data_IF_166826524094
#
_entry.id   IF_166826524094
#
_cell.length_a   1.000
_cell.length_b   1.000
_cell.length_c   1.000
_cell.angle_alpha   90.00
_cell.angle_beta   90.00
_cell.angle_gamma   90.00
#
_symmetry.space_group_name_H-M   'P 1'
#
loop_
_entity.id
_entity.type
_entity.pdbx_description
1 polymer ?
#
# COMPACT_ATOMS: atom_id res chain seq x y z
N UNK A 1 -13.13 31.54 -11.59
CA UNK A 1 -13.93 31.10 -10.37
C UNK A 1 -14.39 32.34 -9.60
N UNK A 2 -15.56 33.50 -9.34
CA UNK A 2 -15.27 34.60 -8.44
C UNK A 2 -15.19 34.31 -6.84
N UNK A 3 -14.32 34.60 -6.60
CA UNK A 3 -13.94 34.23 -4.67
C UNK A 3 -15.14 34.68 -4.08
N UNK A 4 -15.87 34.07 -3.81
CA UNK A 4 -17.26 33.89 -3.21
C UNK A 4 -17.00 34.58 -1.75
N UNK A 5 -16.13 34.39 -0.81
CA UNK A 5 -16.11 34.96 0.53
C UNK A 5 -15.67 36.06 -0.25
N UNK A 6 -14.62 36.57 -0.73
CA UNK A 6 -14.41 37.67 -0.79
C UNK A 6 -15.23 38.92 -1.46
N UNK A 7 -16.19 38.70 -2.17
CA UNK A 7 -17.60 39.01 -2.79
C UNK A 7 -18.54 39.13 -1.67
N UNK A 8 -19.13 38.37 -1.20
CA UNK A 8 -19.51 38.23 0.16
C UNK A 8 -19.16 39.70 1.38
N UNK A 9 -17.74 39.82 1.54
CA UNK A 9 -17.23 40.74 2.30
C UNK A 9 -17.19 42.56 2.04
N UNK A 10 -16.71 42.09 0.53
CA UNK A 10 -16.72 43.69 -0.21
C UNK A 10 -18.41 43.73 -0.42
N UNK A 11 -19.38 42.88 -0.50
CA UNK A 11 -20.45 43.21 -1.07
C UNK A 11 -21.08 44.26 0.73
N UNK A 12 -21.08 43.49 1.72
CA UNK A 12 -21.17 43.45 2.99
C UNK A 12 -20.09 44.76 3.28
N UNK A 13 -19.12 45.20 3.34
CA UNK A 13 -18.45 46.65 3.12
C UNK A 13 -18.94 47.79 2.44
N UNK A 14 -19.28 47.57 1.44
CA UNK A 14 -19.92 48.37 0.24
C UNK A 14 -21.48 48.85 1.05
N UNK A 15 -22.31 47.56 1.55
CA UNK A 15 -23.10 48.03 2.04
C UNK A 15 -23.41 49.02 2.89
N UNK A 16 -22.42 48.73 4.28
CA UNK A 16 -22.01 49.65 5.38
C UNK A 16 -21.57 50.92 4.88
N UNK A 17 -20.86 50.98 3.91
CA UNK A 17 -20.33 52.28 3.11
C UNK A 17 -21.69 52.82 2.96
N UNK A 18 -22.38 52.60 2.00
CA UNK A 18 -23.43 53.04 1.44
C UNK A 18 -24.66 53.81 2.56
N UNK A 19 -24.76 52.71 3.44
CA UNK A 19 -25.84 52.79 4.88
C UNK A 19 -24.86 54.37 5.53
N UNK A 20 -23.65 55.00 5.74
CA UNK A 20 -23.12 55.49 6.30
C UNK A 20 -23.46 57.26 5.68
N UNK A 21 -22.55 57.02 4.18
CA UNK A 21 -22.85 58.07 3.51
C UNK A 21 -24.14 58.83 3.47
N UNK A 22 -25.57 57.88 3.82
CA UNK A 22 -26.98 58.28 3.72
C UNK A 22 -26.77 59.52 4.92
N UNK A 23 -26.16 59.04 5.84
CA UNK A 23 -26.08 59.85 7.24
C UNK A 23 -25.69 61.19 7.43
N UNK A 24 -24.63 61.28 6.34
CA UNK A 24 -23.88 63.04 6.55
C UNK A 24 -24.59 63.49 5.63
N UNK A 25 -24.39 65.15 5.76
CA UNK A 25 -25.34 66.47 5.70
C UNK A 25 -24.34 67.04 4.63
N UNK A 26 -23.07 67.25 4.64
CA UNK A 26 -22.61 67.99 3.52
C UNK A 26 -21.58 67.22 2.83
N UNK A 27 -21.03 67.76 1.58
CA UNK A 27 -20.32 67.43 0.70
C UNK A 27 -19.01 66.76 1.41
N UNK A 28 -18.55 67.91 2.18
CA UNK A 28 -17.21 68.31 2.95
C UNK A 28 -17.11 67.06 4.08
N UNK A 29 -17.98 66.47 4.53
CA UNK A 29 -18.32 64.84 5.46
C UNK A 29 -17.85 64.41 4.68
N UNK A 30 -18.65 63.88 3.53
CA UNK A 30 -18.61 62.71 2.61
C UNK A 30 -17.14 62.67 1.89
N UNK A 31 -16.09 63.61 1.56
CA UNK A 31 -15.21 63.35 1.17
C UNK A 31 -14.57 63.41 2.12
N UNK A 32 -14.17 64.24 3.56
CA UNK A 32 -13.52 63.30 4.62
C UNK A 32 -13.68 61.89 4.91
N UNK A 33 -14.62 61.44 5.10
CA UNK A 33 -15.04 60.26 5.46
C UNK A 33 -14.20 59.24 4.46
N UNK A 34 -14.58 59.35 2.81
CA UNK A 34 -13.92 58.25 1.99
C UNK A 34 -12.82 58.90 1.89
N UNK A 35 -11.85 59.73 2.38
CA UNK A 35 -10.43 59.57 1.94
C UNK A 35 -9.55 58.74 3.79
N UNK A 36 -10.56 58.84 4.58
CA UNK A 36 -10.29 58.32 6.20
C UNK A 36 -10.85 57.09 5.71
N UNK A 37 -11.89 55.92 4.66
CA UNK A 37 -12.28 54.89 4.20
C UNK A 37 -11.49 54.09 3.52
N UNK A 38 -10.64 55.02 2.81
CA UNK A 38 -9.51 54.41 1.66
C UNK A 38 -8.47 54.07 2.44
N UNK A 39 -7.98 55.17 3.41
CA UNK A 39 -6.63 54.35 4.12
C UNK A 39 -7.14 53.50 5.35
N UNK A 40 -8.27 52.70 5.89
CA UNK A 40 -8.83 52.33 6.34
C UNK A 40 -7.87 50.98 6.44
N UNK A 41 -7.92 50.52 7.94
CA UNK A 41 -7.23 48.96 7.86
C UNK A 41 -7.91 48.41 8.13
N UNK A 42 -9.08 46.96 7.37
CA UNK A 42 -10.25 46.25 7.68
C UNK A 42 -9.78 45.10 7.92
N UNK A 43 -8.30 44.64 8.16
CA UNK A 43 -7.48 43.07 8.15
C UNK A 43 -8.17 42.66 9.53
N UNK A 44 -8.65 43.51 10.82
CA UNK A 44 -8.92 42.69 12.06
C UNK A 44 -10.53 42.37 11.65
N UNK A 45 -11.92 43.31 11.44
CA UNK A 45 -12.75 42.86 10.96
C UNK A 45 -12.94 41.68 9.96
N UNK A 46 -11.97 41.72 8.77
CA UNK A 46 -11.80 40.16 7.67
C UNK A 46 -11.19 39.12 8.82
N UNK A 47 -10.74 39.24 9.51
CA UNK A 47 -10.15 38.04 10.51
C UNK A 47 -11.31 37.67 11.34
N UNK A 48 -12.22 38.49 11.81
CA UNK A 48 -13.48 38.21 12.70
C UNK A 48 -14.04 37.50 12.29
N UNK A 49 -14.38 37.97 11.20
CA UNK A 49 -15.77 37.35 10.16
C UNK A 49 -15.40 35.88 9.67
N UNK A 50 -13.93 36.03 9.15
CA UNK A 50 -13.68 34.62 9.05
C UNK A 50 -13.83 33.60 10.08
N UNK A 51 -13.20 34.14 11.70
CA UNK A 51 -13.34 32.97 12.47
C UNK A 51 -14.84 32.78 12.98
N UNK A 52 -15.34 33.57 12.99
CA UNK A 52 -17.08 33.38 13.32
C UNK A 52 -17.66 32.37 12.09
N UNK A 53 -17.40 32.66 10.69
CA UNK A 53 -18.05 31.95 9.60
C UNK A 53 -17.42 30.65 9.82
N UNK A 54 -15.91 30.65 9.96
CA UNK A 54 -16.05 28.86 10.15
C UNK A 54 -16.19 28.56 11.61
N UNK A 55 -16.00 28.95 12.31
CA UNK A 55 -16.88 28.56 13.75
C UNK A 55 -18.49 27.85 13.28
N UNK A 56 -19.15 28.71 12.74
CA UNK A 56 -20.53 28.78 12.10
C UNK A 56 -20.45 27.06 11.03
N UNK A 57 -19.63 27.22 10.10
CA UNK A 57 -19.48 26.25 9.38
C UNK A 57 -18.62 24.75 9.72
N UNK A 58 -18.03 25.15 10.68
CA UNK A 58 -17.74 23.96 11.78
C UNK A 58 -18.81 23.05 12.55
N UNK A 59 -20.15 23.95 13.19
CA UNK A 59 -21.08 23.61 14.05
C UNK A 59 -22.14 22.76 12.87
N UNK A 60 -22.49 23.35 11.93
CA UNK A 60 -22.81 23.16 10.77
C UNK A 60 -22.31 21.76 10.18
N UNK A 61 -21.62 21.84 10.02
CA UNK A 61 -20.30 20.29 9.45
C UNK A 61 -20.78 19.04 10.48
N UNK A 62 -20.86 19.33 11.66
CA UNK A 62 -21.11 18.28 12.91
C UNK A 62 -22.53 17.89 13.02
N UNK A 63 -23.78 19.14 12.58
CA UNK A 63 -24.94 18.65 12.80
C UNK A 63 -24.87 17.06 11.35
N UNK A 64 -24.52 17.84 10.33
CA UNK A 64 -24.64 16.76 9.21
C UNK A 64 -23.32 15.42 8.92
N UNK A 65 -22.57 15.54 9.92
CA UNK A 65 -21.33 14.75 9.71
C UNK A 65 -22.21 12.79 9.57
N UNK A 66 -23.18 12.61 10.04
CA UNK A 66 -23.66 11.20 10.22
C UNK A 66 -24.13 10.93 9.05
N UNK A 67 -25.13 11.84 8.09
CA UNK A 67 -25.91 12.04 7.35
C UNK A 67 -24.57 12.05 6.22
N UNK A 68 -23.83 12.99 6.04
CA UNK A 68 -22.97 12.89 4.85
C UNK A 68 -21.61 11.46 5.25
N UNK A 69 -21.52 10.81 6.30
CA UNK A 69 -20.97 9.75 6.22
C UNK A 69 -21.86 8.57 5.58
N UNK A 70 -23.20 8.69 5.93
CA UNK A 70 -23.81 7.45 5.29
C UNK A 70 -23.99 7.53 3.56
N UNK A 71 -24.27 8.55 3.44
CA UNK A 71 -24.00 9.17 1.74
C UNK A 71 -22.54 8.55 1.02
N UNK A 72 -21.46 8.78 1.84
CA UNK A 72 -20.10 8.38 1.59
C UNK A 72 -20.42 6.88 1.70
N UNK A 73 -20.61 6.27 2.54
CA UNK A 73 -20.55 4.94 3.01
C UNK A 73 -21.56 4.29 1.67
N UNK A 74 -22.59 5.41 1.39
CA UNK A 74 -23.25 4.31 0.46
C UNK A 74 -23.00 4.09 -1.01
N UNK A 75 -22.18 5.18 -1.62
CA UNK A 75 -20.85 5.60 -2.88
C UNK A 75 -20.10 4.43 -2.58
N UNK A 76 -19.27 4.27 -1.47
CA UNK A 76 -18.27 3.44 -1.82
C UNK A 76 -18.78 1.88 -1.51
N UNK A 77 -20.05 1.47 -0.99
CA UNK A 77 -20.54 0.23 -1.28
C UNK A 77 -20.88 0.07 -2.45
N UNK A 78 -21.49 0.85 -3.36
CA UNK A 78 -21.49 0.47 -4.81
C UNK A 78 -20.62 0.95 -5.49
N UNK A 79 -19.19 0.83 -5.54
CA UNK A 79 -17.81 0.63 -6.33
C UNK A 79 -17.88 -0.37 -5.81
N UNK A 80 -17.47 -1.27 -4.50
CA UNK A 80 -16.76 -2.09 -3.96
C UNK A 80 -18.05 -3.11 -4.62
N UNK A 81 -19.16 -2.87 -4.87
CA UNK A 81 -20.09 -3.97 -5.23
C UNK A 81 -19.92 -4.05 -6.92
N UNK A 82 -19.58 -2.88 -7.53
CA UNK A 82 -18.81 -3.36 -9.04
C UNK A 82 -17.63 -4.13 -9.05
N UNK A 83 -16.79 -3.80 -8.26
CA UNK A 83 -15.31 -4.29 -8.16
C UNK A 83 -15.10 -5.90 -8.21
N UNK A 84 -16.39 -6.44 -6.93
CA UNK A 84 -16.33 -6.86 -6.70
C UNK A 84 -17.34 -8.52 -7.67
N UNK A 85 -18.40 -7.60 -8.29
CA UNK A 85 -18.87 -8.44 -9.77
C UNK A 85 -18.10 -8.27 -10.70
N UNK A 86 -16.75 -7.64 -10.33
CA UNK A 86 -16.20 -7.42 -11.84
C UNK A 86 -15.13 -8.63 -11.73
N UNK A 87 -14.36 -8.85 -10.49
CA UNK A 87 -13.21 -9.43 -9.84
C UNK A 87 -12.86 -10.23 -8.99
N UNK A 88 -14.45 -11.05 -8.66
CA UNK A 88 -14.45 -12.07 -7.37
C UNK A 88 -14.16 -13.15 -7.73
N UNK A 89 -14.06 -13.52 -8.91
CA UNK A 89 -13.50 -14.91 -9.57
C UNK A 89 -12.36 -15.13 -9.02
N UNK A 90 -11.16 -14.10 -9.25
CA UNK A 90 -10.02 -13.62 -9.24
C UNK A 90 -9.33 -13.77 -7.93
N UNK A 91 -10.14 -12.71 -6.69
CA UNK A 91 -10.05 -12.99 -5.59
C UNK A 91 -10.53 -14.33 -5.00
N UNK A 92 -11.63 -14.79 -5.53
CA UNK A 92 -11.85 -16.56 -4.77
C UNK A 92 -10.07 -17.41 -5.29
N UNK A 93 -9.87 -17.06 -5.81
CA UNK A 93 -8.48 -17.76 -6.37
C UNK A 93 -7.45 -17.67 -5.84
N UNK A 94 -7.41 -16.33 -5.40
CA UNK A 94 -5.83 -15.90 -4.59
C UNK A 94 -6.25 -16.49 -2.91
N UNK A 95 -7.79 -16.13 -2.78
CA UNK A 95 -8.32 -16.76 -1.41
C UNK A 95 -8.32 -18.26 -1.19
N UNK A 96 -8.13 -19.09 -2.12
CA UNK A 96 -8.17 -20.09 -2.11
C UNK A 96 -6.47 -20.80 -2.16
N UNK A 97 -5.54 -20.08 -2.92
CA UNK A 97 -4.68 -20.06 -2.66
C UNK A 97 -4.16 -20.25 -1.38
N UNK A 98 -4.18 -19.18 -0.78
CA UNK A 98 -4.28 -18.48 0.77
C UNK A 98 -4.67 -20.06 1.55
N UNK A 99 -5.96 -20.40 1.37
CA UNK A 99 -6.11 -21.25 2.05
C UNK A 99 -5.47 -22.75 2.06
N UNK A 100 -4.78 -22.94 0.95
CA UNK A 100 -3.80 -24.21 -0.05
C UNK A 100 -2.61 -23.75 1.16
N UNK A 101 -1.85 -22.93 0.62
CA UNK A 101 -1.20 -22.54 1.31
C UNK A 101 -1.10 -22.75 2.97
N UNK A 102 -1.97 -22.18 3.67
CA UNK A 102 -2.17 -22.30 5.28
C UNK A 102 -2.37 -23.90 5.81
N UNK A 103 -2.91 -24.65 4.83
CA UNK A 103 -3.20 -26.33 5.82
C UNK A 103 -1.71 -27.03 5.20
N UNK A 104 -0.99 -26.63 4.39
CA UNK A 104 0.02 -27.15 4.03
C UNK A 104 1.35 -26.80 4.90
N UNK A 105 1.21 -25.76 5.66
CA UNK A 105 2.10 -25.02 6.41
C UNK A 105 1.99 -25.25 7.91
N UNK A 106 0.71 -26.09 8.38
CA UNK A 106 0.23 -26.36 8.97
C UNK A 106 0.33 -27.57 9.66
N UNK A 107 -0.36 -28.43 8.48
CA UNK A 107 0.48 -29.99 7.98
C UNK A 107 2.33 -30.31 8.73
N UNK A 108 2.90 -29.54 7.33
CA UNK A 108 4.20 -29.36 7.61
C UNK A 108 4.75 -28.92 8.87
N UNK A 109 4.24 -28.20 9.73
CA UNK A 109 4.51 -27.96 11.37
C UNK A 109 4.52 -28.80 11.88
N UNK A 110 2.96 -29.57 12.02
CA UNK A 110 2.70 -30.81 12.62
C UNK A 110 4.02 -31.99 12.65
N UNK A 111 4.49 -32.23 11.21
CA UNK A 111 5.40 -33.29 10.89
C UNK A 111 6.82 -32.66 11.43
N UNK A 112 7.16 -31.38 11.43
CA UNK A 112 8.48 -31.14 11.81
C UNK A 112 8.42 -30.98 13.21
N UNK A 113 7.40 -31.07 13.98
CA UNK A 113 7.33 -30.94 15.57
C UNK A 113 7.10 -32.70 15.75
N UNK A 114 6.87 -33.49 14.94
CA UNK A 114 7.15 -35.44 15.45
C UNK A 114 8.15 -35.94 14.78
N UNK A 115 8.98 -35.33 14.13
CA UNK A 115 10.69 -35.56 13.69
C UNK A 115 11.92 -36.19 14.72
N UNK A 116 12.18 -36.49 14.37
CA UNK A 116 13.66 -37.20 15.89
C UNK A 116 14.23 -35.68 16.17
N UNK A 117 14.50 -35.41 17.32
CA UNK A 117 15.30 -34.15 17.86
C UNK A 117 16.38 -34.11 17.20
N UNK A 118 17.33 -34.96 17.12
CA UNK A 118 18.66 -34.86 16.56
C UNK A 118 18.63 -34.46 15.07
N UNK A 119 17.56 -35.02 14.50
CA UNK A 119 17.46 -34.58 12.73
C UNK A 119 16.95 -33.29 13.30
N UNK A 120 15.75 -32.62 13.76
CA UNK A 120 15.27 -31.40 13.84
C UNK A 120 16.80 -30.46 14.63
N UNK A 121 17.34 -30.67 15.11
CA UNK A 121 18.57 -29.76 15.73
C UNK A 121 19.87 -29.37 14.43
N UNK A 122 19.62 -29.97 13.14
CA UNK A 122 20.54 -29.62 12.25
C UNK A 122 20.02 -28.58 11.46
N UNK A 123 19.14 -28.13 11.13
CA UNK A 123 18.41 -27.00 10.51
C UNK A 123 17.36 -26.04 11.59
N UNK A 124 17.39 -26.27 12.68
CA UNK A 124 16.53 -25.49 13.79
C UNK A 124 15.97 -24.08 13.42
N UNK A 125 17.04 -23.11 13.49
CA UNK A 125 17.17 -21.80 13.34
C UNK A 125 16.88 -21.13 11.41
N UNK A 126 16.94 -22.03 11.17
CA UNK A 126 16.53 -21.77 9.52
C UNK A 126 15.13 -22.11 9.48
N UNK A 127 15.05 -23.19 10.05
CA UNK A 127 12.99 -23.42 10.27
C UNK A 127 12.68 -22.35 10.78
N UNK A 128 12.64 -21.74 11.98
CA UNK A 128 12.78 -21.03 12.94
C UNK A 128 12.48 -19.56 12.23
N UNK A 129 13.43 -19.21 12.09
CA UNK A 129 13.46 -17.98 10.85
C UNK A 129 12.75 -17.95 9.58
N UNK A 130 12.53 -18.66 9.03
CA UNK A 130 11.84 -18.98 7.85
C UNK A 130 10.35 -19.15 8.30
N UNK A 131 10.16 -20.20 9.40
CA UNK A 131 8.24 -20.09 9.10
C UNK A 131 8.32 -18.94 10.16
N UNK A 132 8.46 -17.60 10.83
CA UNK A 132 8.29 -16.25 11.34
C UNK A 132 8.22 -15.29 9.79
N UNK A 133 8.99 -15.43 8.96
CA UNK A 133 9.23 -14.62 7.63
C UNK A 133 7.96 -15.52 6.87
N UNK A 134 7.59 -16.40 6.70
CA UNK A 134 6.53 -16.74 6.10
C UNK A 134 5.01 -16.58 6.72
N UNK A 135 5.11 -16.65 7.73
CA UNK A 135 3.46 -16.09 8.53
C UNK A 135 3.66 -14.79 8.52
N UNK A 136 4.75 -13.92 8.51
CA UNK A 136 4.49 -12.47 7.63
C UNK A 136 4.03 -12.39 6.43
N UNK A 137 4.81 -13.47 5.51
CA UNK A 137 4.40 -13.41 3.91
C UNK A 137 3.11 -13.51 3.92
N UNK A 138 2.30 -14.78 4.81
CA UNK A 138 0.87 -15.03 4.73
C UNK A 138 -0.04 -13.68 4.97
N UNK A 139 0.55 -13.24 6.44
CA UNK A 139 -0.39 -12.10 6.05
C UNK A 139 -0.51 -10.69 5.33
N UNK A 140 0.95 -10.71 4.73
CA UNK A 140 1.21 -9.75 3.45
C UNK A 140 0.04 -10.28 2.28
N UNK A 141 0.04 -11.31 2.04
CA UNK A 141 -0.77 -11.74 1.35
C UNK A 141 -2.39 -11.57 1.21
N UNK A 142 -2.93 -11.73 2.64
CA UNK A 142 -4.23 -11.45 3.07
C UNK A 142 -4.21 -9.74 3.08
N UNK A 143 -3.08 -9.26 3.18
CA UNK A 143 -3.42 -7.94 3.30
C UNK A 143 -3.71 -7.33 1.93
N UNK A 144 -2.48 -7.68 0.88
CA UNK A 144 -2.66 -7.44 -0.96
C UNK A 144 -4.09 -7.64 -0.57
N UNK A 145 -4.63 -9.58 -0.70
CA UNK A 145 -6.06 -9.42 -0.97
C UNK A 145 -7.06 -8.74 -0.54
N UNK A 146 -7.20 -7.95 0.59
CA UNK A 146 -7.63 -7.24 1.17
C UNK A 146 -7.93 -5.71 0.57
N UNK A 147 -6.39 -5.17 0.27
CA UNK A 147 -6.87 -3.79 -0.56
C UNK A 147 -7.06 -3.96 -2.30
N UNK A 148 -6.68 -4.99 -2.75
CA UNK A 148 -7.36 -5.01 -3.86
C UNK A 148 -8.87 -5.57 -4.00
N UNK A 149 -9.54 -6.07 -2.70
CA UNK A 149 -11.26 -5.69 -2.95
C UNK A 149 -11.84 -4.69 -2.39
N UNK A 150 -10.91 -3.79 -1.59
CA UNK A 150 -11.19 -2.46 -1.62
C UNK A 150 -11.08 -1.42 -2.98
N UNK A 151 -10.18 -1.94 -3.77
CA UNK A 151 -9.95 -1.07 -4.99
C UNK A 151 -8.76 -0.25 -4.70
N UNK A 152 -7.87 -0.31 -3.72
CA UNK A 152 -6.79 0.27 -3.64
C UNK A 152 -5.77 -0.59 -3.89
N UNK A 153 -5.17 -0.49 -5.29
CA UNK A 153 -4.31 -1.12 -6.26
C UNK A 153 -2.92 -0.82 -5.98
N UNK A 154 -2.48 0.54 -5.85
CA UNK A 154 -1.43 0.78 -5.18
C UNK A 154 -1.08 0.60 -4.05
N UNK A 155 -1.71 0.69 -2.98
CA UNK A 155 -1.40 0.31 -1.70
C UNK A 155 -1.06 -1.38 -1.49
N UNK A 156 -1.98 -2.00 -2.71
CA UNK A 156 -1.61 -3.73 -2.96
C UNK A 156 -0.57 -3.96 -3.31
N UNK A 157 -0.08 -3.19 -4.35
CA UNK A 157 1.42 -3.59 -4.56
C UNK A 157 2.43 -3.15 -3.77
N UNK A 158 2.03 -1.54 -2.93
CA UNK A 158 2.52 -1.46 -1.69
C UNK A 158 2.91 -2.56 -0.83
N UNK A 159 2.09 -3.63 -0.71
CA UNK A 159 2.33 -4.44 0.24
C UNK A 159 2.93 -5.41 -0.61
N UNK A 160 2.59 -5.86 -2.16
CA UNK A 160 3.43 -6.85 -2.32
C UNK A 160 4.87 -6.71 -2.74
N UNK A 161 5.29 -5.71 -2.88
CA UNK A 161 6.91 -5.03 -2.48
C UNK A 161 7.17 -5.48 -1.22
N UNK A 162 6.44 -5.43 0.24
CA UNK A 162 6.82 -5.75 1.42
C UNK A 162 7.34 -7.95 1.43
N UNK A 163 6.38 -8.42 0.53
CA UNK A 163 6.50 -9.43 0.61
C UNK A 163 7.72 -10.02 -0.21
N UNK A 164 7.36 -9.49 -1.25
CA UNK A 164 9.24 -9.41 -1.97
C UNK A 164 10.59 -9.11 -1.07
N UNK A 165 10.65 -8.22 -0.57
CA UNK A 165 11.52 -8.20 0.44
C UNK A 165 11.82 -9.40 1.15
N UNK A 166 10.61 -9.85 1.97
CA UNK A 166 9.99 -10.88 2.79
C UNK A 166 10.92 -12.47 2.23
N UNK A 167 10.54 -12.52 0.80
CA UNK A 167 11.09 -13.42 0.00
C UNK A 167 12.81 -13.85 -0.22
N UNK A 168 13.27 -12.26 -0.38
CA UNK A 168 14.49 -12.08 -0.64
C UNK A 168 15.36 -12.83 0.22
N UNK A 169 14.71 -12.21 1.45
CA UNK A 169 15.35 -12.24 2.89
C UNK A 169 15.52 -13.74 3.17
N UNK A 170 14.42 -14.54 2.99
CA UNK A 170 14.16 -15.93 3.11
C UNK A 170 15.16 -16.83 1.71
N UNK A 171 15.06 -16.53 0.88
CA UNK A 171 15.91 -16.94 -0.10
C UNK A 171 17.36 -17.00 0.64
N UNK A 172 17.60 -15.84 0.95
CA UNK A 172 19.20 -15.19 1.70
C UNK A 172 19.59 -16.28 2.90
N UNK A 173 18.38 -16.32 3.03
CA UNK A 173 18.96 -17.63 4.84
C UNK A 173 19.06 -18.82 4.12
N UNK A 174 18.11 -19.16 3.39
CA UNK A 174 17.79 -20.65 3.19
C UNK A 174 18.81 -21.34 2.05
N UNK A 175 19.63 -20.25 1.34
CA UNK A 175 21.03 -20.59 0.59
C UNK A 175 22.08 -20.90 1.43
N UNK A 176 22.29 -19.52 2.97
CA UNK A 176 23.62 -19.68 3.40
C UNK A 176 23.56 -20.59 5.05
N UNK A 177 22.37 -20.65 4.88
CA UNK A 177 21.71 -21.87 5.86
C UNK A 177 21.94 -21.27 7.98
N UNK A 178 22.26 -22.58 8.23
CA UNK A 178 21.75 -22.24 10.03
C UNK A 178 22.75 -21.32 10.89
N UNK A 179 23.60 -20.35 10.30
CA UNK A 179 24.50 -19.87 10.84
C UNK A 179 23.71 -18.27 10.72
N UNK A 180 23.56 -17.94 9.35
CA UNK A 180 22.80 -16.65 9.09
C UNK A 180 21.37 -16.69 9.95
N UNK A 181 20.63 -17.70 9.65
CA UNK A 181 19.49 -17.93 10.28
C UNK A 181 19.34 -17.37 11.45
N UNK A 182 20.56 -17.75 12.57
CA UNK A 182 20.53 -17.74 14.22
C UNK A 182 21.37 -15.87 14.02
N UNK A 183 22.24 -16.00 13.59
CA UNK A 183 22.42 -14.26 13.43
C UNK A 183 21.13 -13.41 13.14
N UNK A 184 20.17 -13.49 11.92
CA UNK A 184 19.29 -12.93 12.02
C UNK A 184 17.81 -13.10 13.22
N UNK A 185 17.74 -13.68 13.50
CA UNK A 185 17.09 -13.84 14.76
C UNK A 185 17.76 -13.49 15.51
N UNK A 186 19.40 -13.28 16.14
CA UNK A 186 19.87 -12.52 17.29
C UNK A 186 20.07 -11.14 17.19
N UNK A 187 19.35 -10.61 15.80
CA UNK A 187 19.03 -9.52 15.31
C UNK A 187 18.43 -8.71 15.96
N UNK A 188 16.90 -9.22 16.36
CA UNK A 188 15.78 -8.89 16.43
C UNK A 188 15.45 -7.78 17.09
N UNK A 189 16.54 -7.64 18.25
CA UNK A 189 16.15 -6.27 19.10
C UNK A 189 17.11 -5.38 18.97
N UNK A 190 18.20 -5.27 17.97
CA UNK A 190 19.34 -4.34 17.74
C UNK A 190 19.05 -3.63 16.71
N UNK A 191 19.56 -2.23 16.53
CA UNK A 191 19.59 -1.60 15.19
C UNK A 191 20.51 -2.00 14.11
N UNK A 192 21.09 -2.94 14.23
CA UNK A 192 21.29 -3.48 13.29
C UNK A 192 20.61 -4.06 12.32
N UNK A 193 20.64 -3.06 10.59
CA UNK A 193 19.45 -3.16 10.15
C UNK A 193 19.68 -4.54 9.30
N UNK A 194 20.90 -4.95 8.63
CA UNK A 194 21.30 -6.02 7.65
C UNK A 194 22.95 -6.70 8.09
N UNK A 195 23.16 -6.24 9.39
CA UNK A 195 24.41 -6.60 9.87
C UNK A 195 24.57 -7.85 9.59
N UNK A 196 23.67 -8.98 10.47
CA UNK A 196 23.35 -10.08 10.61
C UNK A 196 23.65 -10.72 9.41
N UNK A 197 23.24 -10.40 7.80
CA UNK A 197 23.81 -10.92 7.05
C UNK A 197 25.28 -10.87 6.62
N UNK A 198 25.89 -10.73 7.53
CA UNK A 198 27.22 -11.05 7.32
C UNK A 198 28.20 -12.22 7.96
N UNK A 199 27.08 -13.15 8.39
CA UNK A 199 27.33 -14.26 9.00
C UNK A 199 27.70 -15.47 7.54
N UNK A 200 27.21 -14.78 6.49
CA UNK A 200 27.45 -16.03 5.51
C UNK A 200 28.85 -15.91 4.61
N UNK A 201 29.68 -14.78 5.53
CA UNK A 201 31.19 -14.92 4.99
C UNK A 201 31.43 -14.96 3.76
N UNK A 202 30.26 -13.84 2.64
CA UNK A 202 30.97 -13.54 1.47
C UNK A 202 30.73 -11.85 1.29
N UNK A 203 31.04 -11.40 2.47
CA UNK A 203 30.93 -9.95 2.28
C UNK A 203 32.18 -9.10 2.86
N UNK A 204 32.81 -8.36 1.91
CA UNK A 204 33.79 -7.67 2.31
C UNK A 204 34.29 -7.10 3.68
N UNK A 205 35.06 -7.33 4.13
CA UNK A 205 35.46 -6.96 5.66
C UNK A 205 35.80 -5.12 5.76
N UNK A 206 36.14 -4.63 4.76
CA UNK A 206 36.09 -2.86 3.84
C UNK A 206 34.84 -2.64 3.63
N UNK A 207 33.85 -3.25 3.88
CA UNK A 207 32.20 -2.84 3.80
C UNK A 207 32.11 -2.47 5.03
N UNK A 208 31.47 -1.18 5.12
CA UNK A 208 31.31 -0.61 6.53
C UNK A 208 29.82 -0.95 6.60
N UNK A 209 28.99 -0.67 5.90
CA UNK A 209 27.24 -1.43 6.20
C UNK A 209 27.08 -2.57 5.00
N UNK A 210 26.34 -3.17 5.00
CA UNK A 210 25.26 -4.23 4.52
C UNK A 210 23.72 -3.13 4.46
N UNK A 211 23.83 -3.88 2.72
CA UNK A 211 22.68 -2.90 2.29
C UNK A 211 21.59 -4.55 2.03
N UNK A 212 20.51 -4.01 1.61
CA UNK A 212 19.36 -4.53 1.14
C UNK A 212 19.41 -5.24 -0.20
N UNK A 213 20.33 -4.57 -0.93
CA UNK A 213 20.44 -5.09 -2.39
C UNK A 213 22.36 -5.97 -2.20
N UNK A 214 23.05 -5.57 -1.34
CA UNK A 214 23.75 -6.68 -1.30
C UNK A 214 23.28 -8.50 -0.82
N UNK A 215 22.46 -8.00 -0.06
CA UNK A 215 21.50 -9.32 0.10
C UNK A 215 20.70 -9.73 -1.02
N UNK A 216 20.20 -9.16 -1.38
CA UNK A 216 19.46 -9.17 -2.98
C UNK A 216 20.01 -9.81 -4.08
N UNK A 217 21.58 -9.57 -4.01
CA UNK A 217 22.41 -9.24 -5.27
C UNK A 217 23.10 -10.91 -5.00
N UNK A 218 23.03 -11.39 -3.45
CA UNK A 218 23.51 -12.86 -3.03
C UNK A 218 22.60 -13.88 -2.83
N UNK A 219 21.38 -13.99 -2.72
CA UNK A 219 20.41 -14.43 -2.56
C UNK A 219 20.15 -15.43 -3.62
N UNK A 220 19.69 -16.58 -3.40
CA UNK A 220 19.39 -17.75 -4.70
C UNK A 220 18.02 -17.46 -5.18
N UNK A 221 17.48 -16.37 -5.80
CA UNK A 221 16.72 -15.06 -6.63
C UNK A 221 16.64 -14.81 -7.70
N UNK A 222 15.89 -14.55 -8.79
CA UNK A 222 16.14 -14.09 -9.95
C UNK A 222 15.91 -12.55 -9.78
N UNK A 223 16.33 -12.44 -9.44
CA UNK A 223 16.37 -10.55 -8.84
C UNK A 223 16.25 -9.63 -10.23
N UNK A 224 17.16 -10.07 -11.19
CA UNK A 224 17.27 -9.18 -12.20
C UNK A 224 15.77 -8.93 -12.91
N UNK A 225 14.84 -10.91 -12.78
CA UNK A 225 13.22 -10.26 -13.51
C UNK A 225 12.77 -9.93 -13.01
N UNK A 226 12.78 -9.09 -11.47
CA UNK A 226 11.57 -8.21 -10.79
C UNK A 226 12.41 -7.17 -10.62
N UNK A 227 13.65 -6.47 -11.24
CA UNK A 227 13.55 -5.85 -10.76
C UNK A 227 12.81 -4.40 -11.18
N UNK A 228 12.51 -4.49 -12.25
CA UNK A 228 11.58 -3.09 -12.91
C UNK A 228 10.26 -3.22 -12.29
N UNK A 229 9.65 -4.30 -11.62
CA UNK A 229 8.38 -4.21 -10.42
C UNK A 229 8.84 -3.93 -9.32
N UNK A 230 9.88 -4.44 -8.48
CA UNK A 230 10.15 -4.28 -7.69
C UNK A 230 10.24 -2.46 -7.75
N UNK A 231 11.02 -2.01 -8.36
CA UNK A 231 11.27 -0.38 -8.45
C UNK A 231 10.22 0.49 -8.77
N UNK A 232 9.31 -0.02 -9.37
CA UNK A 232 8.01 0.52 -9.51
C UNK A 232 6.94 0.66 -8.33
N UNK A 233 6.72 -0.61 -7.57
CA UNK A 233 6.79 -0.98 -6.23
C UNK A 233 7.12 -0.07 -5.16
N UNK A 234 8.63 0.08 -5.21
CA UNK A 234 8.77 1.09 -4.72
C UNK A 234 8.56 2.47 -4.87
N UNK A 235 8.35 3.11 -5.80
CA UNK A 235 8.28 4.28 -6.38
C UNK A 235 6.14 4.88 -6.03
N UNK A 236 5.93 3.88 -6.03
CA UNK A 236 3.89 4.01 -5.06
C UNK A 236 3.98 4.43 -3.88
N UNK A 237 5.65 4.08 -3.22
CA UNK A 237 5.25 4.69 -1.79
C UNK A 237 6.27 5.30 -1.69
N UNK A 238 6.86 5.87 -2.20
CA UNK A 238 7.44 7.43 -2.31
C UNK A 238 6.94 8.54 -2.93
N UNK A 239 7.51 9.67 -2.03
CA UNK A 239 6.94 10.92 -2.70
C UNK A 239 7.55 11.17 -3.55
N UNK A 240 8.26 10.64 -4.41
CA UNK A 240 8.79 11.31 -5.28
C UNK A 240 8.29 11.19 -6.50
N UNK A 241 8.46 12.69 -7.82
CA UNK A 241 7.93 12.21 -8.68
C UNK A 241 7.25 11.53 -9.77
N UNK A 242 7.82 10.35 -9.76
CA UNK A 242 7.31 9.09 -10.59
C UNK A 242 6.42 8.37 -9.99
N UNK A 243 6.55 8.43 -8.24
CA UNK A 243 5.36 7.49 -7.86
C UNK A 243 3.96 8.28 -7.35
N UNK A 244 4.39 10.15 -7.51
CA UNK A 244 3.29 10.99 -7.57
C UNK A 244 2.23 11.18 -9.14
N UNK A 245 3.10 10.76 -10.10
CA UNK A 245 2.50 10.82 -11.33
C UNK A 245 2.44 9.40 -12.16
N UNK A 246 2.83 8.22 -11.55
CA UNK A 246 2.72 6.93 -12.43
C UNK A 246 2.46 6.47 -11.02
N UNK A 247 0.82 6.00 -11.29
CA UNK A 247 -0.19 5.31 -10.67
C UNK A 247 -0.49 4.60 -11.22
N UNK A 248 -0.61 2.80 -10.39
CA UNK A 248 -0.71 1.82 -10.85
C UNK A 248 -2.44 1.57 -11.35
N UNK A 249 -3.20 2.42 -10.30
CA UNK A 249 -4.52 2.35 -9.94
C UNK A 249 -5.34 3.94 -11.23
N UNK A 250 -4.00 4.28 -11.95
CA UNK A 250 -4.98 4.93 -13.13
C UNK A 250 -4.71 4.79 -14.86
N UNK A 251 -5.62 4.31 -15.37
CA UNK A 251 -6.07 4.40 -16.76
C UNK A 251 -4.79 5.24 -17.03
N UNK A 252 -4.00 4.31 -18.44
CA UNK A 252 -3.37 4.92 -18.86
C UNK A 252 -3.79 6.26 -19.80
N UNK A 253 -2.79 7.60 -20.24
CA UNK A 253 -3.34 8.88 -20.61
C UNK A 253 -4.47 9.22 -19.69
N UNK A 254 -5.25 9.26 -19.12
CA UNK A 254 -6.50 9.80 -18.29
C UNK A 254 -5.29 10.87 -17.10
N UNK A 255 -5.87 12.30 -17.75
CA UNK A 255 -5.41 13.40 -16.79
C UNK A 255 -6.41 13.61 -15.33
N UNK A 256 -6.84 12.26 -14.52
CA UNK A 256 -7.19 12.51 -13.84
C UNK A 256 -6.39 12.14 -11.94
N UNK A 257 -6.42 12.77 -11.09
CA UNK A 257 -5.90 11.83 -9.77
C UNK A 257 -7.04 10.85 -8.94
N UNK A 258 -6.81 9.44 -9.31
CA UNK A 258 -7.02 8.60 -8.38
C UNK A 258 -6.84 8.94 -6.87
N UNK A 259 -8.12 9.13 -6.39
CA UNK A 259 -7.75 9.50 -4.80
C UNK A 259 -8.32 8.28 -4.12
N UNK A 260 -8.98 7.24 -4.55
CA UNK A 260 -9.63 6.37 -4.28
C UNK A 260 -10.11 5.24 -4.66
N UNK A 261 -11.19 3.81 -4.21
CA UNK A 261 -11.10 2.48 -4.74
C UNK A 261 -10.99 2.98 -6.56
N UNK A 262 -10.95 2.11 -7.04
CA UNK A 262 -10.41 1.44 -8.61
C UNK A 262 -10.35 0.28 -8.45
N UNK A 263 -10.91 -0.23 -9.52
CA UNK A 263 -11.02 -1.61 -10.54
C UNK A 263 -10.27 -1.61 -11.46
N UNK A 264 -9.71 -0.31 -11.61
CA UNK A 264 -8.00 -0.57 -12.19
C UNK A 264 -6.71 -0.91 -12.04
N UNK A 265 -5.44 -1.74 -12.09
CA UNK A 265 -4.35 -2.17 -11.72
C UNK A 265 -4.31 -2.79 -10.93
N UNK A 266 -5.33 -3.90 -10.55
CA UNK A 266 -5.60 -5.06 -9.47
C UNK A 266 -4.93 -6.18 -9.81
N UNK A 267 -4.29 -6.99 -11.58
CA UNK A 267 -4.23 -7.54 -12.21
C UNK A 267 -2.47 -7.84 -11.51
N UNK A 268 -1.63 -7.36 -11.55
CA UNK A 268 -0.10 -7.09 -11.09
C UNK A 268 -0.39 -6.96 -9.53
N UNK A 269 -0.44 -6.65 -8.69
CA UNK A 269 -0.51 -7.17 -6.87
C UNK A 269 -0.32 -8.67 -7.33
N UNK A 270 -2.23 -8.89 -7.91
CA UNK A 270 -2.56 -10.27 -7.51
C UNK A 270 -1.76 -11.52 -8.11
N UNK A 271 -1.07 -11.23 -9.54
CA UNK A 271 -0.30 -12.39 -10.07
C UNK A 271 0.99 -12.37 -9.04
N UNK A 272 1.65 -10.82 -8.85
CA UNK A 272 3.09 -11.10 -8.44
C UNK A 272 2.87 -11.66 -6.82
N UNK A 273 1.74 -11.30 -5.94
CA UNK A 273 1.49 -11.45 -4.89
C UNK A 273 1.44 -13.32 -4.74
N UNK A 274 0.71 -13.89 -5.93
CA UNK A 274 0.81 -14.95 -6.14
C UNK A 274 2.31 -15.97 -6.23
N UNK A 275 2.99 -15.52 -6.80
CA UNK A 275 4.29 -16.29 -7.17
C UNK A 275 5.37 -15.97 -6.37
N UNK A 276 5.35 -14.63 -5.38
CA UNK A 276 6.20 -14.52 -4.05
C UNK A 276 5.88 -15.36 -3.09
N UNK A 277 4.15 -15.80 -3.06
CA UNK A 277 3.96 -16.81 -2.29
C UNK A 277 4.16 -17.62 -2.33
N UNK A 278 4.23 -18.49 -3.58
CA UNK A 278 4.81 -19.57 -3.74
C UNK A 278 5.56 -19.92 -3.72
N UNK A 279 6.82 -18.92 -3.95
CA UNK A 279 8.20 -19.37 -4.00
C UNK A 279 8.84 -18.90 -2.56
N UNK A 280 7.86 -18.47 -1.56
CA UNK A 280 8.50 -18.12 -0.23
C UNK A 280 8.05 -19.68 0.14
N UNK A 281 6.79 -19.91 -0.06
CA UNK A 281 6.44 -20.68 0.63
C UNK A 281 7.34 -22.58 0.61
N UNK A 282 7.48 -22.64 -0.80
CA UNK A 282 8.47 -23.42 -1.59
C UNK A 282 9.85 -23.91 -0.73
N UNK A 283 10.53 -22.37 -0.53
CA UNK A 283 11.62 -22.72 1.06
C UNK A 283 11.35 -22.64 2.01
N UNK A 284 10.14 -22.43 2.57
CA UNK A 284 9.62 -22.86 3.89
C UNK A 284 9.54 -24.70 4.54
N UNK A 285 8.86 -25.16 3.04
CA UNK A 285 8.65 -26.31 3.09
C UNK A 285 10.00 -27.30 2.24
N UNK A 286 11.00 -26.77 2.18
CA UNK A 286 12.15 -27.83 1.59
C UNK A 286 13.08 -27.43 2.83
N UNK A 287 13.25 -26.99 4.34
CA UNK A 287 14.01 -26.93 5.22
C UNK A 287 13.93 -28.72 5.67
N UNK A 288 12.95 -29.04 6.06
CA UNK A 288 12.92 -31.06 6.23
C UNK A 288 12.28 -31.24 5.24
N UNK A 289 12.65 -31.59 4.25
CA UNK A 289 11.97 -32.25 2.85
C UNK A 289 11.29 -33.19 3.45
N UNK A 290 10.22 -33.70 2.82
CA UNK A 290 9.11 -34.77 2.95
C UNK A 290 8.38 -34.76 1.75
N UNK A 291 7.59 -36.16 1.25
CA UNK A 291 6.90 -36.62 0.00
C UNK A 291 5.96 -35.35 -0.16
N UNK A 292 5.13 -35.30 1.18
CA UNK A 292 4.61 -34.16 1.59
C UNK A 292 4.21 -32.96 0.79
N UNK A 293 5.65 -32.22 1.87
CA UNK A 293 5.74 -31.13 1.46
C UNK A 293 6.29 -30.25 0.05
N UNK A 294 6.63 -32.01 -0.52
CA UNK A 294 7.17 -31.63 -1.93
C UNK A 294 5.85 -31.52 -2.65
N UNK A 295 5.22 -32.45 -2.15
CA UNK A 295 3.80 -32.58 -3.55
C UNK A 295 2.67 -30.97 -3.29
N UNK A 296 2.83 -30.86 -1.85
CA UNK A 296 2.05 -29.17 -1.75
C UNK A 296 2.49 -28.05 -2.01
N UNK A 297 4.08 -28.13 -2.28
CA UNK A 297 4.78 -26.84 -2.82
C UNK A 297 4.49 -27.30 -4.01
N UNK A 298 4.40 -28.28 -4.86
CA UNK A 298 4.46 -28.48 -6.55
C UNK A 298 2.72 -27.92 -6.67
N UNK A 299 1.80 -28.40 -6.22
CA UNK A 299 0.88 -27.81 -6.37
C UNK A 299 0.32 -26.39 -6.29
N UNK A 300 0.97 -25.82 -4.86
CA UNK A 300 0.75 -24.32 -5.17
C UNK A 300 1.43 -23.39 -5.82
N UNK A 301 2.42 -24.14 -6.33
CA UNK A 301 3.30 -23.53 -7.90
C UNK A 301 2.65 -23.67 -9.45
N UNK A 302 1.78 -24.58 -9.03
CA UNK A 302 0.71 -24.95 -10.30
C UNK A 302 -0.71 -23.76 -10.07
N UNK A 303 -1.08 -23.73 -9.27
CA UNK A 303 -1.73 -22.93 -8.35
C UNK A 303 -1.90 -21.19 -9.03
N UNK A 304 -0.57 -20.68 -9.22
CA UNK A 304 -0.38 -19.97 -9.18
C UNK A 304 -0.84 -19.42 -11.22
N UNK A 305 -0.69 -20.19 -11.66
CA UNK A 305 -0.87 -20.20 -13.20
C UNK A 305 -2.75 -20.25 -13.27
N UNK A 306 -3.39 -20.61 -11.87
CA UNK A 306 -4.66 -20.54 -12.33
C UNK A 306 -5.09 -18.99 -11.62
N UNK A 307 -4.59 -18.71 -10.79
CA UNK A 307 -4.85 -17.18 -10.37
C UNK A 307 -4.63 -16.02 -11.38
N UNK A 308 -3.34 -16.52 -12.03
CA UNK A 308 -2.93 -15.41 -13.21
C UNK A 308 -4.18 -15.83 -14.33
N UNK A 309 -4.45 -16.55 -14.76
CA UNK A 309 -5.49 -16.75 -15.73
C UNK A 309 -6.66 -15.89 -15.36
N UNK A 310 -7.09 -16.11 -14.35
CA UNK A 310 -8.28 -15.48 -13.59
C UNK A 310 -8.02 -13.77 -13.89
N UNK A 311 -7.36 -13.43 -13.33
CA UNK A 311 -6.46 -11.83 -13.03
C UNK A 311 -6.58 -11.30 -14.71
N UNK A 312 -5.63 -11.93 -15.41
CA UNK A 312 -5.65 -11.67 -17.19
C UNK A 312 -6.57 -11.37 -17.61
N UNK A 313 -7.43 -13.02 -17.35
CA UNK A 313 -8.69 -13.16 -18.20
C UNK A 313 -9.63 -11.98 -17.79
N UNK A 314 -10.01 -11.25 -16.88
CA UNK A 314 -10.33 -10.39 -15.91
C UNK A 314 -10.53 -8.87 -16.29
N UNK A 315 -8.63 -8.70 -16.64
CA UNK A 315 -8.46 -7.77 -16.86
C UNK A 315 -8.75 -7.06 -18.65
N UNK A 316 -8.60 -8.30 -19.33
CA UNK A 316 -9.03 -8.10 -20.90
C UNK A 316 -10.18 -7.67 -21.06
N UNK A 317 -11.45 -8.58 -20.15
CA UNK A 317 -12.85 -8.17 -20.28
C UNK A 317 -13.07 -7.01 -20.04
N UNK A 318 -12.73 -6.57 -18.74
CA UNK A 318 -13.34 -5.22 -18.78
C UNK A 318 -12.58 -4.37 -19.34
N UNK A 319 -11.30 -4.65 -19.46
CA UNK A 319 -10.40 -2.75 -20.18
C UNK A 319 -10.03 -3.81 -21.39
N UNK A 320 -10.71 -3.72 -22.51
CA UNK A 320 -10.50 -4.08 -23.87
C UNK A 320 -9.73 -3.52 -24.45
N UNK A 321 -9.27 -2.14 -24.42
CA UNK A 321 -8.72 -1.09 -24.89
C UNK A 321 -7.34 -0.74 -24.02
N UNK A 322 -7.43 -1.59 -23.29
CA UNK A 322 -5.94 -1.41 -23.12
C UNK A 322 -5.10 -2.32 -23.08
N UNK A 323 -3.49 -1.96 -23.22
CA UNK A 323 -2.70 -3.14 -23.19
C UNK A 323 -2.89 -4.26 -22.90
N UNK A 324 -2.99 -5.43 -23.57
CA UNK A 324 -2.78 -6.97 -22.85
C UNK A 324 -2.36 -7.63 -21.98
N UNK A 325 -2.07 -7.76 -21.39
CA UNK A 325 -1.19 -7.99 -19.92
C UNK A 325 -0.66 -9.54 -20.28
#
# INVERSE_FOLDING_TARGET
MADKFESFITDTLNGVLEEHIKTLKTQEEVDEFFEKYEQADFSEAYKVIIEDISNQMVEDAKTIMHENSLFFRNEESEILARINQKWSNAFVASESMYMMVFEAVKEYSEFVNEMDNKEREKSIQTYTALKYIHGRGLQQFLEIITLMKNGFADGAYARWRSLYELNIIASFISKYGEKVAESYISSQNTEDRYEWARACGEFSSKKKFIRFDDIKNKASFPSDLWHQEYQLANEVVHPSSQGTFHRIGTISNEEVITVGHTDFGLTTPGEHSAITLAQLTGLFLRVYPSGDALLSASMINKWVDVVREYYFKTHDYIFPDEPKL
#
